data_IF_017545456817
#
_entry.id   IF_017545456817
#
_cell.length_a   1.000
_cell.length_b   1.000
_cell.length_c   1.000
_cell.angle_alpha   90.00
_cell.angle_beta   90.00
_cell.angle_gamma   90.00
#
_symmetry.space_group_name_H-M   'P 1'
#
loop_
_entity.id
_entity.type
_entity.pdbx_description
1 polymer ?
#
# COMPACT_ATOMS: atom_id res chain seq x y z
N UNK A 1 61.04 -29.98 -30.85
CA UNK A 1 60.60 -31.16 -30.95
C UNK A 1 58.66 -31.56 -31.52
N UNK A 2 58.72 -31.95 -32.56
CA UNK A 2 57.88 -32.65 -33.23
C UNK A 2 56.74 -31.15 -33.42
N UNK A 3 56.08 -31.05 -34.82
CA UNK A 3 56.19 -31.79 -35.94
C UNK A 3 54.12 -31.89 -36.24
N UNK A 4 54.27 -31.91 -37.07
CA UNK A 4 52.39 -32.45 -37.79
C UNK A 4 51.26 -30.97 -37.62
N UNK A 5 51.10 -30.73 -38.79
CA UNK A 5 50.26 -31.17 -40.00
C UNK A 5 48.52 -31.59 -39.72
N UNK A 6 47.48 -30.66 -39.51
CA UNK A 6 46.87 -30.71 -40.81
C UNK A 6 45.22 -31.85 -41.55
N UNK A 7 44.35 -31.51 -41.46
CA UNK A 7 43.25 -32.24 -41.92
C UNK A 7 42.12 -31.93 -41.04
N UNK A 8 41.20 -31.58 -41.44
CA UNK A 8 40.14 -32.13 -42.34
C UNK A 8 38.88 -32.93 -42.07
N UNK A 9 37.60 -32.66 -42.14
CA UNK A 9 36.22 -33.52 -42.34
C UNK A 9 35.38 -33.20 -40.88
N UNK A 10 34.40 -32.70 -41.57
CA UNK A 10 32.61 -33.14 -42.33
C UNK A 10 32.27 -34.04 -42.20
N UNK A 11 31.01 -34.04 -41.86
CA UNK A 11 29.38 -35.25 -42.62
C UNK A 11 28.31 -34.40 -41.57
N UNK A 12 27.53 -33.46 -41.99
CA UNK A 12 26.14 -33.80 -42.46
C UNK A 12 25.71 -34.59 -41.91
N UNK A 13 24.30 -33.66 -41.21
CA UNK A 13 22.70 -34.86 -41.79
C UNK A 13 21.68 -33.74 -41.46
N UNK A 14 20.68 -33.59 -42.43
CA UNK A 14 19.85 -33.38 -42.70
C UNK A 14 18.04 -33.66 -42.54
N UNK A 15 17.38 -32.84 -41.58
CA UNK A 15 15.87 -33.42 -41.46
C UNK A 15 14.93 -32.32 -41.58
N UNK A 16 13.94 -31.92 -42.14
CA UNK A 16 12.54 -33.06 -43.19
C UNK A 16 11.38 -32.39 -42.78
N UNK A 17 10.38 -31.78 -43.86
CA UNK A 17 9.53 -31.89 -44.46
C UNK A 17 8.12 -31.54 -43.95
N UNK A 18 7.48 -30.36 -44.26
CA UNK A 18 6.20 -30.66 -44.01
C UNK A 18 4.82 -29.28 -43.80
N UNK A 19 4.68 -27.79 -44.37
CA UNK A 19 4.01 -28.50 -45.23
C UNK A 19 2.35 -28.82 -44.67
N UNK A 20 1.80 -28.08 -44.50
CA UNK A 20 0.21 -27.38 -44.46
C UNK A 20 -0.58 -26.68 -44.64
N UNK A 21 -0.57 -26.12 -45.85
CA UNK A 21 -1.86 -25.16 -45.92
C UNK A 21 -2.73 -25.80 -46.22
N UNK A 22 -3.91 -24.81 -45.56
CA UNK A 22 -5.50 -25.36 -45.97
C UNK A 22 -6.29 -24.00 -45.45
N UNK A 23 -7.28 -23.75 -46.76
CA UNK A 23 -8.48 -22.77 -47.06
C UNK A 23 -9.14 -22.37 -45.85
N UNK A 24 -9.21 -20.96 -45.83
CA UNK A 24 -10.36 -20.04 -45.56
C UNK A 24 -11.29 -20.79 -46.27
N UNK A 25 -12.79 -20.27 -45.37
CA UNK A 25 -14.55 -20.63 -46.21
C UNK A 25 -15.16 -19.93 -45.05
N UNK A 26 -15.79 -18.55 -45.35
CA UNK A 26 -17.09 -18.08 -44.62
C UNK A 26 -17.95 -18.65 -45.00
N UNK A 27 -18.70 -18.83 -43.88
CA UNK A 27 -20.34 -18.97 -43.78
C UNK A 27 -20.74 -18.52 -42.52
N UNK A 28 -21.18 -17.79 -43.19
CA UNK A 28 -22.79 -17.01 -42.36
C UNK A 28 -24.29 -17.49 -43.50
N UNK A 29 -24.86 -17.50 -43.09
CA UNK A 29 -26.54 -17.26 -41.74
C UNK A 29 -27.02 -18.49 -41.48
N UNK A 30 -27.58 -18.37 -39.94
CA UNK A 30 -29.12 -17.84 -40.22
C UNK A 30 -29.39 -17.95 -38.19
N UNK A 31 -29.60 -16.45 -37.81
CA UNK A 31 -30.73 -16.95 -36.45
C UNK A 31 -32.00 -17.66 -36.80
N UNK A 32 -32.51 -18.11 -35.81
CA UNK A 32 -33.88 -18.76 -36.21
C UNK A 32 -34.16 -17.16 -34.64
N UNK A 33 -35.68 -16.83 -35.57
CA UNK A 33 -36.13 -15.33 -34.56
C UNK A 33 -37.47 -16.40 -33.47
N UNK A 34 -37.05 -15.75 -31.83
CA UNK A 34 -37.72 -16.23 -31.01
C UNK A 34 -38.94 -16.25 -30.89
N UNK A 35 -40.04 -16.58 -30.88
CA UNK A 35 -41.68 -16.64 -30.95
C UNK A 35 -42.04 -15.61 -29.41
N UNK A 36 -43.26 -14.41 -29.73
CA UNK A 36 -44.10 -14.57 -28.80
C UNK A 36 -44.19 -14.03 -27.12
N UNK A 37 -44.51 -12.79 -27.46
CA UNK A 37 -44.32 -11.53 -26.12
C UNK A 37 -45.47 -12.54 -25.18
N UNK A 38 -44.93 -12.71 -23.81
CA UNK A 38 -45.82 -12.32 -22.84
C UNK A 38 -45.76 -11.49 -21.36
N UNK A 39 -45.92 -10.39 -22.07
CA UNK A 39 -45.42 -9.37 -20.80
C UNK A 39 -46.78 -9.54 -19.78
N UNK A 40 -45.47 -10.39 -18.59
CA UNK A 40 -45.73 -10.39 -17.23
C UNK A 40 -45.69 -8.68 -16.87
N UNK A 41 -46.26 -7.79 -16.21
CA UNK A 41 -46.17 -6.79 -15.22
C UNK A 41 -45.30 -6.96 -14.31
N UNK A 42 -43.86 -7.46 -14.29
CA UNK A 42 -43.45 -7.05 -13.54
C UNK A 42 -42.98 -5.99 -12.50
N UNK A 43 -44.14 -5.72 -11.50
CA UNK A 43 -44.38 -4.48 -9.80
C UNK A 43 -43.35 -5.10 -9.11
N UNK A 44 -42.13 -5.43 -9.59
CA UNK A 44 -41.15 -5.15 -8.94
C UNK A 44 -40.96 -3.85 -8.66
N UNK A 45 -41.86 -3.51 -7.89
CA UNK A 45 -41.67 -1.89 -7.03
C UNK A 45 -40.11 -1.35 -6.57
N UNK A 46 -39.32 -0.85 -7.88
CA UNK A 46 -37.70 -0.83 -7.08
C UNK A 46 -37.99 0.48 -6.66
N UNK A 47 -37.97 -0.04 -5.01
CA UNK A 47 -38.05 0.39 -3.77
C UNK A 47 -36.35 1.48 -4.13
N UNK A 48 -36.81 2.67 -4.58
CA UNK A 48 -35.37 3.49 -4.52
C UNK A 48 -34.08 2.89 -3.76
N UNK A 49 -33.35 2.54 -3.54
CA UNK A 49 -32.46 2.74 -2.36
C UNK A 49 -32.65 3.97 -1.84
N UNK A 50 -32.75 3.47 -0.77
CA UNK A 50 -32.62 5.44 -0.08
C UNK A 50 -31.23 5.70 0.23
N UNK A 51 -31.37 7.35 0.10
CA UNK A 51 -29.92 8.12 0.19
C UNK A 51 -29.52 7.25 1.32
N UNK A 52 -28.17 6.46 1.38
CA UNK A 52 -27.39 6.28 2.36
C UNK A 52 -26.85 7.50 3.10
N UNK A 53 -26.92 7.75 4.50
CA UNK A 53 -26.73 9.04 4.60
C UNK A 53 -24.79 9.04 4.34
N UNK A 54 -25.12 10.22 4.37
CA UNK A 54 -23.38 10.64 3.54
C UNK A 54 -22.18 10.55 4.37
N UNK A 55 -21.41 10.26 4.32
CA UNK A 55 -20.75 9.70 5.28
C UNK A 55 -20.40 10.80 5.59
N UNK A 56 -20.05 10.43 7.23
CA UNK A 56 -19.87 11.62 8.38
C UNK A 56 -18.20 11.82 8.33
N UNK A 57 -17.84 12.97 8.03
CA UNK A 57 -16.56 13.48 7.88
C UNK A 57 -16.11 14.09 9.07
N UNK A 58 -16.04 13.70 9.97
CA UNK A 58 -15.59 14.28 11.14
C UNK A 58 -13.91 14.71 11.05
N UNK A 59 -14.38 16.33 10.93
CA UNK A 59 -13.03 16.75 10.96
C UNK A 59 -12.76 17.53 12.40
N UNK A 60 -11.16 17.34 12.61
CA UNK A 60 -10.21 17.27 14.13
C UNK A 60 -11.18 18.25 14.98
N UNK A 61 -10.46 18.13 16.76
CA UNK A 61 -10.82 19.09 17.34
C UNK A 61 -9.57 20.01 17.41
N UNK A 62 -9.92 21.18 17.32
CA UNK A 62 -9.22 22.95 17.17
C UNK A 62 -7.88 22.52 18.21
N UNK A 63 -8.29 22.43 19.35
CA UNK A 63 -7.15 22.87 20.72
C UNK A 63 -7.49 21.28 21.24
N UNK A 64 -6.23 20.19 20.73
CA UNK A 64 -5.58 19.32 21.87
C UNK A 64 -4.07 20.20 22.08
N UNK A 65 -3.81 21.07 23.19
CA UNK A 65 -2.67 21.87 23.83
C UNK A 65 -1.29 20.66 23.36
N UNK A 66 -1.32 19.92 24.07
CA UNK A 66 -0.21 18.76 23.98
C UNK A 66 -0.16 17.70 23.12
N UNK A 67 -1.02 17.88 22.09
CA UNK A 67 -1.44 17.44 20.74
C UNK A 67 -1.19 18.42 19.35
N UNK A 68 -0.55 18.14 18.40
CA UNK A 68 -0.34 18.64 17.13
C UNK A 68 -0.49 17.87 15.92
N UNK A 69 -0.88 17.51 15.09
CA UNK A 69 -0.39 17.11 13.30
C UNK A 69 -0.02 18.06 12.82
N UNK A 70 1.02 17.67 12.26
CA UNK A 70 2.20 19.10 11.44
C UNK A 70 1.72 18.63 9.89
N UNK A 71 2.24 17.44 9.46
CA UNK A 71 2.45 16.88 8.23
C UNK A 71 2.44 15.37 8.03
N UNK A 72 2.01 15.31 6.15
CA UNK A 72 2.15 13.51 6.20
C UNK A 72 2.87 13.84 4.59
N UNK A 73 3.56 12.61 4.12
CA UNK A 73 3.90 12.42 3.31
C UNK A 73 5.25 11.42 3.17
N UNK A 74 5.49 11.25 1.65
CA UNK A 74 6.78 10.43 1.63
C UNK A 74 6.70 8.78 2.34
N UNK A 75 5.54 8.53 2.60
CA UNK A 75 5.47 7.10 3.58
C UNK A 75 5.53 7.76 4.73
N UNK A 76 5.26 8.85 5.67
CA UNK A 76 5.82 9.07 7.09
C UNK A 76 4.76 10.03 7.02
N UNK A 77 4.61 10.94 8.59
CA UNK A 77 3.72 11.65 9.60
C UNK A 77 4.71 11.98 10.66
N UNK A 78 4.58 13.55 10.80
CA UNK A 78 5.08 14.34 11.47
C UNK A 78 4.09 14.72 12.80
N UNK A 79 4.79 14.34 13.74
CA UNK A 79 3.73 14.72 14.54
C UNK A 79 3.90 15.77 16.12
N UNK A 80 3.76 16.36 16.95
CA UNK A 80 4.37 17.34 17.98
C UNK A 80 3.11 16.61 19.22
N UNK A 81 3.95 16.23 19.83
CA UNK A 81 3.31 15.75 21.47
C UNK A 81 4.22 16.70 22.18
N UNK A 82 3.36 17.54 22.89
CA UNK A 82 3.97 18.94 23.68
C UNK A 82 5.14 19.35 23.27
N UNK A 83 6.32 19.07 23.78
CA UNK A 83 7.82 19.86 23.22
C UNK A 83 8.32 18.53 21.75
N UNK A 84 8.35 17.72 21.99
CA UNK A 84 8.90 16.67 21.10
C UNK A 84 7.92 16.56 20.03
N UNK A 85 8.68 16.87 18.92
CA UNK A 85 8.18 16.52 17.74
C UNK A 85 9.06 14.82 17.07
N UNK A 86 8.18 14.29 16.67
CA UNK A 86 7.83 12.91 16.62
C UNK A 86 7.69 12.36 14.49
N UNK A 87 8.46 11.63 14.13
CA UNK A 87 8.56 11.04 12.48
C UNK A 87 7.65 9.42 12.94
N UNK A 88 6.78 9.40 12.35
CA UNK A 88 6.18 7.84 12.09
C UNK A 88 6.15 7.38 10.78
N UNK A 89 6.33 5.92 10.59
CA UNK A 89 5.82 5.24 9.46
C UNK A 89 4.18 5.50 9.05
N UNK A 90 4.20 6.02 7.96
CA UNK A 90 2.69 6.19 7.40
C UNK A 90 2.37 5.71 6.26
N UNK A 91 2.60 4.64 6.11
CA UNK A 91 2.46 3.55 4.34
C UNK A 91 1.55 4.30 4.08
N UNK A 92 0.44 4.74 4.21
CA UNK A 92 -0.99 5.59 3.43
C UNK A 92 -0.81 7.04 2.71
N UNK A 93 0.43 7.54 3.53
CA UNK A 93 0.90 8.62 3.02
C UNK A 93 1.41 8.93 1.90
N UNK A 94 1.11 8.43 0.46
CA UNK A 94 2.32 8.58 -0.33
C UNK A 94 2.20 9.47 -1.23
N UNK A 95 1.76 10.71 -0.77
CA UNK A 95 1.99 11.88 -1.73
C UNK A 95 3.07 12.33 -1.03
N UNK A 96 3.70 13.78 -1.74
CA UNK A 96 4.95 14.99 -1.05
C UNK A 96 4.21 15.22 -0.05
N UNK A 97 5.31 15.57 0.79
CA UNK A 97 5.19 16.33 2.33
C UNK A 97 4.86 17.82 2.22
N UNK A 98 3.81 18.40 2.70
CA UNK A 98 3.48 19.83 2.10
C UNK A 98 4.40 20.85 2.96
N UNK A 99 5.78 20.17 3.97
CA UNK A 99 6.24 21.10 4.80
C UNK A 99 7.53 20.90 4.29
N UNK A 100 8.95 21.52 4.07
CA UNK A 100 10.33 21.61 3.35
C UNK A 100 10.67 20.69 4.43
N UNK A 101 11.67 19.94 3.68
CA UNK A 101 12.86 18.88 4.52
C UNK A 101 13.12 19.75 5.99
N UNK A 102 13.65 21.11 6.35
CA UNK A 102 14.01 21.69 7.76
C UNK A 102 13.02 21.36 8.60
N UNK A 103 11.41 21.30 8.69
CA UNK A 103 10.65 20.68 9.61
C UNK A 103 10.79 19.13 9.39
N UNK A 104 11.22 18.59 8.92
CA UNK A 104 11.56 16.93 8.84
C UNK A 104 12.63 16.39 9.81
N UNK A 105 13.54 17.69 9.47
CA UNK A 105 14.57 17.49 10.11
C UNK A 105 14.82 17.81 11.50
N UNK A 106 13.92 18.69 12.49
CA UNK A 106 13.94 18.59 13.33
C UNK A 106 13.10 18.12 14.37
N UNK A 107 12.68 16.57 14.02
CA UNK A 107 12.20 15.59 14.57
C UNK A 107 12.92 15.15 15.50
N UNK A 108 12.49 15.20 16.82
CA UNK A 108 13.96 14.66 17.69
C UNK A 108 13.40 13.00 17.99
N UNK A 109 12.43 12.42 17.63
CA UNK A 109 11.87 10.77 17.16
C UNK A 109 11.77 10.43 16.30
N UNK A 110 12.36 9.45 15.19
CA UNK A 110 12.10 8.34 14.92
C UNK A 110 11.59 7.47 14.54
N UNK A 111 11.06 6.75 14.29
CA UNK A 111 10.54 5.16 14.31
C UNK A 111 10.77 4.64 12.93
N UNK A 112 12.04 3.76 12.98
CA UNK A 112 12.58 2.65 11.89
C UNK A 112 12.11 1.64 11.89
N UNK A 113 11.57 1.22 11.00
CA UNK A 113 11.18 -0.31 10.70
C UNK A 113 12.56 -0.93 10.67
N UNK A 114 12.49 -2.15 11.58
CA UNK A 114 13.95 -3.06 11.31
C UNK A 114 13.64 -3.62 9.95
N UNK A 115 14.48 -4.16 8.79
CA UNK A 115 14.78 -4.18 7.63
C UNK A 115 15.05 -6.20 7.57
N UNK A 116 15.04 -6.81 9.11
CA UNK A 116 15.93 -7.88 9.21
C UNK A 116 14.66 -8.78 9.46
N UNK A 117 13.01 -8.45 9.30
CA UNK A 117 11.99 -9.30 9.64
C UNK A 117 11.79 -10.40 8.48
N UNK A 118 12.72 -11.38 7.92
CA UNK A 118 11.78 -12.54 7.21
C UNK A 118 10.50 -13.12 7.20
N UNK A 119 9.92 -13.58 6.88
CA UNK A 119 8.33 -13.78 6.88
C UNK A 119 8.47 -15.08 7.50
N UNK A 120 9.53 -14.92 8.46
CA UNK A 120 9.47 -15.89 9.69
C UNK A 120 9.33 -15.53 11.39
N UNK A 121 9.89 -14.48 11.79
CA UNK A 121 9.55 -13.40 12.53
C UNK A 121 8.10 -13.16 12.67
N UNK A 122 7.10 -13.78 13.44
CA UNK A 122 5.95 -13.11 13.79
C UNK A 122 6.23 -11.82 15.29
N UNK A 123 6.49 -10.48 14.56
CA UNK A 123 6.96 -9.11 14.95
C UNK A 123 7.87 -8.64 14.42
N UNK A 124 7.40 -8.32 13.19
CA UNK A 124 8.39 -6.75 12.83
C UNK A 124 9.10 -5.89 13.87
N UNK A 125 9.87 -5.83 14.36
CA UNK A 125 10.15 -5.04 15.19
C UNK A 125 10.78 -3.54 14.60
N UNK A 126 9.96 -2.77 15.10
CA UNK A 126 10.85 -0.96 14.82
C UNK A 126 11.49 -0.89 15.90
N UNK A 127 12.66 0.08 15.39
CA UNK A 127 13.37 0.97 16.97
C UNK A 127 12.53 2.57 16.81
N UNK A 128 12.86 2.84 17.75
CA UNK A 128 12.96 4.31 17.90
C UNK A 128 14.47 5.00 18.03
N UNK A 129 14.49 6.50 17.26
CA UNK A 129 15.94 6.87 17.15
C UNK A 129 15.50 8.17 17.80
N UNK A 130 16.69 8.56 18.74
CA UNK A 130 16.72 9.71 19.00
C UNK A 130 16.52 9.74 20.84
N UNK A 131 16.18 11.21 21.28
CA UNK A 131 16.00 10.91 22.75
C UNK A 131 14.58 11.48 23.33
N UNK A 132 14.10 10.40 23.66
CA UNK A 132 12.75 10.60 24.61
C UNK A 132 13.19 11.32 25.89
N UNK A 133 12.69 12.41 26.65
CA UNK A 133 12.39 12.87 28.05
C UNK A 133 11.94 11.45 29.06
N UNK A 134 12.66 12.14 29.88
CA UNK A 134 12.57 10.83 30.96
C UNK A 134 10.85 10.41 31.14
N UNK A 135 10.19 11.60 31.01
CA UNK A 135 8.47 11.83 31.47
C UNK A 135 8.10 12.19 30.33
N UNK A 136 7.26 11.85 29.60
CA UNK A 136 6.52 12.32 28.98
C UNK A 136 4.90 12.02 28.96
N UNK A 137 3.91 12.82 28.46
CA UNK A 137 2.34 12.93 29.23
C UNK A 137 2.05 13.90 27.94
N UNK A 138 0.62 12.75 27.36
CA UNK A 138 0.22 13.64 26.25
C UNK A 138 -1.44 13.60 26.96
N UNK A 139 -1.89 15.03 27.39
CA UNK A 139 -3.14 15.05 28.01
C UNK A 139 -4.67 15.74 26.72
N UNK A 140 -5.32 14.65 26.83
CA UNK A 140 -6.50 15.60 26.28
C UNK A 140 -7.74 15.62 27.09
N UNK A 141 -7.18 16.84 27.01
CA UNK A 141 -8.34 17.70 28.65
C UNK A 141 -9.66 17.22 28.26
N UNK A 142 -10.45 17.62 27.02
CA UNK A 142 -12.09 17.40 27.02
C UNK A 142 -12.02 16.33 27.19
N UNK A 143 -11.48 14.92 26.94
CA UNK A 143 -11.55 13.78 27.65
C UNK A 143 -11.04 13.20 28.72
N UNK A 144 -10.44 13.77 29.64
CA UNK A 144 -9.95 13.77 30.64
C UNK A 144 -8.68 12.58 30.78
N UNK A 145 -8.33 12.32 29.25
CA UNK A 145 -7.01 11.00 29.43
C UNK A 145 -5.75 11.47 29.07
N UNK A 146 -4.56 10.69 29.68
CA UNK A 146 -3.40 11.13 29.39
C UNK A 146 -2.56 10.18 28.70
N UNK A 147 -1.56 9.73 28.35
CA UNK A 147 -0.90 8.79 27.50
C UNK A 147 0.57 8.89 27.96
N UNK A 148 1.09 7.77 28.16
CA UNK A 148 2.42 7.97 28.55
C UNK A 148 3.28 6.88 27.47
N UNK A 149 4.53 7.25 27.29
CA UNK A 149 5.52 5.91 27.03
C UNK A 149 5.85 4.87 27.97
N UNK A 150 5.49 3.75 27.59
CA UNK A 150 6.04 2.63 28.33
C UNK A 150 6.92 2.61 27.26
N UNK A 151 8.77 2.30 28.53
CA UNK A 151 9.56 1.76 27.47
C UNK A 151 8.87 -0.06 26.55
N UNK A 152 9.76 -0.34 26.13
CA UNK A 152 9.38 -1.70 25.42
C UNK A 152 9.63 -2.80 26.50
N UNK A 153 10.18 -2.54 27.45
CA UNK A 153 10.37 -3.35 28.41
C UNK A 153 9.13 -3.97 29.37
N UNK A 154 8.09 -2.76 29.41
CA UNK A 154 6.52 -2.65 30.20
C UNK A 154 5.47 -3.50 29.97
N UNK A 155 5.60 -4.05 28.27
CA UNK A 155 4.28 -3.93 27.45
C UNK A 155 4.18 -4.81 26.62
N UNK A 156 4.58 -6.60 26.72
CA UNK A 156 4.24 -7.31 25.83
C UNK A 156 3.39 -8.62 26.82
#
# INVERSE_FOLDING_TARGET
>A
MVAYHSLLNIISLTNSIASISSVSLSFLPTFPTPPHRHTLPCLLSRRRPSPSPSPLVLRGCASAPDYAFLDCGGGKRLERFREVVVTRPCPAAKWRPGLGSDAWSQSALEYTASSLGGPSKKGGGGKWVGAVPEAWGVRFDDVGVEFQLATAEQGQ
#
